data_IF_024813885574
#
_entry.id   IF_024813885574
#
_cell.length_a   1.000
_cell.length_b   1.000
_cell.length_c   1.000
_cell.angle_alpha   90.00
_cell.angle_beta   90.00
_cell.angle_gamma   90.00
#
_symmetry.space_group_name_H-M   'P 1'
#
loop_
_entity.id
_entity.type
_entity.pdbx_description
1 polymer ?
#
# COMPACT_ATOMS: atom_id res chain seq x y z
N UNK A 1 13.61 18.74 -1.54
CA UNK A 1 12.22 18.48 -1.25
C UNK A 1 11.89 16.95 -1.33
N UNK A 2 11.20 16.49 -0.11
CA UNK A 2 11.01 14.92 0.18
C UNK A 2 9.94 14.68 -0.64
N UNK A 3 9.42 13.61 -1.37
CA UNK A 3 8.19 13.35 -1.87
C UNK A 3 8.00 12.21 -1.26
N UNK A 4 6.72 12.00 -0.12
CA UNK A 4 6.76 10.55 0.25
C UNK A 4 6.04 9.26 -1.55
N UNK A 5 6.16 8.38 -0.76
CA UNK A 5 5.62 7.55 -1.60
C UNK A 5 4.01 6.93 -1.29
N UNK A 6 3.82 6.27 -1.97
CA UNK A 6 2.12 6.35 -1.50
C UNK A 6 2.51 5.25 -0.24
N UNK A 7 2.76 4.30 -0.23
CA UNK A 7 3.06 3.67 0.99
C UNK A 7 3.48 4.41 2.31
N UNK A 8 4.38 5.31 2.23
CA UNK A 8 4.15 6.20 3.04
C UNK A 8 3.50 7.09 3.62
N UNK A 9 2.76 7.46 3.15
CA UNK A 9 1.10 7.99 2.80
C UNK A 9 0.47 7.28 3.44
N UNK A 10 0.06 6.03 3.34
CA UNK A 10 -0.85 4.69 3.88
C UNK A 10 -0.28 4.50 5.26
N UNK A 11 0.58 4.66 5.67
CA UNK A 11 0.93 4.81 7.07
C UNK A 11 0.85 5.71 7.62
N UNK A 12 1.08 6.97 6.83
CA UNK A 12 0.25 7.70 7.74
C UNK A 12 -0.61 8.25 8.60
N UNK A 13 -1.40 7.94 7.41
CA UNK A 13 -2.70 7.63 7.60
C UNK A 13 -3.82 6.65 8.25
N UNK A 14 -2.81 5.69 8.29
CA UNK A 14 -3.17 4.65 9.53
C UNK A 14 -3.61 3.76 9.52
N UNK A 15 -3.81 3.84 7.70
CA UNK A 15 -4.26 2.07 7.10
C UNK A 15 -3.58 1.21 7.36
N UNK A 16 -2.01 1.01 6.94
CA UNK A 16 -1.37 0.19 7.14
C UNK A 16 -0.34 0.05 7.82
N UNK A 17 0.48 -0.82 8.29
CA UNK A 17 1.85 -0.30 8.77
C UNK A 17 2.87 -1.14 8.09
N UNK A 18 4.47 -0.71 8.57
CA UNK A 18 5.52 -1.32 8.04
C UNK A 18 5.08 -2.76 7.26
N UNK A 19 4.87 -3.13 8.39
CA UNK A 19 4.69 -5.00 7.54
C UNK A 19 4.42 -5.23 6.86
N UNK A 20 2.75 -4.49 6.95
CA UNK A 20 1.80 -4.15 6.12
C UNK A 20 2.35 -4.05 4.54
N UNK A 21 2.97 -3.26 4.44
CA UNK A 21 3.57 -2.20 3.57
C UNK A 21 4.74 -3.26 2.94
N UNK A 22 5.75 -4.04 3.82
CA UNK A 22 6.59 -4.94 2.91
C UNK A 22 5.49 -6.04 1.79
N UNK A 23 4.48 -6.74 2.49
CA UNK A 23 3.34 -7.35 2.27
C UNK A 23 3.23 -7.02 0.94
N UNK A 24 2.75 -5.82 0.75
CA UNK A 24 1.89 -4.86 -0.29
C UNK A 24 3.09 -4.66 -1.45
N UNK A 25 4.65 -4.62 -1.18
CA UNK A 25 5.31 -4.49 -2.02
C UNK A 25 6.01 -5.92 -2.86
N UNK A 26 5.80 -7.33 -2.00
CA UNK A 26 6.13 -8.45 -2.63
C UNK A 26 5.01 -8.74 -3.45
N UNK A 27 3.89 -8.66 -2.83
CA UNK A 27 2.65 -8.84 -3.45
C UNK A 27 2.35 -7.91 -5.20
N UNK A 28 3.23 -6.66 -4.75
CA UNK A 28 2.88 -5.73 -6.30
C UNK A 28 4.17 -6.61 -7.05
N UNK A 29 5.10 -6.79 -6.85
CA UNK A 29 6.29 -7.56 -7.72
C UNK A 29 5.85 -8.54 -8.46
N UNK A 30 5.29 -9.36 -7.28
CA UNK A 30 4.10 -10.79 -8.34
C UNK A 30 3.76 -10.85 -9.23
N UNK A 31 2.93 -9.53 -8.65
CA UNK A 31 1.63 -8.99 -9.82
C UNK A 31 1.87 -8.18 -10.98
N UNK A 32 3.70 -8.11 -11.17
CA UNK A 32 4.17 -7.42 -12.54
C UNK A 32 3.14 -6.09 -12.37
N UNK A 33 3.76 -5.28 -11.14
CA UNK A 33 3.67 -3.73 -10.93
C UNK A 33 2.33 -3.06 -10.47
N UNK A 34 0.92 -3.95 -10.53
CA UNK A 34 0.03 -3.46 -10.25
C UNK A 34 0.07 -2.15 -8.94
N UNK A 35 -0.60 -1.07 -9.23
CA UNK A 35 -0.59 0.07 -8.25
C UNK A 35 -0.95 -0.10 -7.30
N UNK A 36 0.02 0.24 -5.78
CA UNK A 36 0.39 -0.17 -4.45
C UNK A 36 -0.98 0.25 -3.67
N UNK A 37 -1.38 1.13 -3.94
CA UNK A 37 -2.80 1.48 -3.78
C UNK A 37 -4.01 0.43 -3.77
N UNK A 38 -4.43 -0.17 -4.80
CA UNK A 38 -5.11 -1.38 -4.87
C UNK A 38 -4.52 -2.59 -4.52
N UNK A 39 -3.09 -2.71 -4.48
CA UNK A 39 -2.57 -3.78 -4.00
C UNK A 39 -3.39 -4.24 -2.23
N UNK A 40 -3.29 -3.28 -1.63
CA UNK A 40 -3.59 -2.94 -0.22
C UNK A 40 -4.86 -3.28 -0.22
N UNK A 41 -5.76 -2.78 -0.87
CA UNK A 41 -7.34 -3.49 -1.08
C UNK A 41 -7.19 -4.76 -1.28
N UNK A 42 -7.22 -5.30 -2.59
CA UNK A 42 -6.75 -6.56 -2.58
C UNK A 42 -6.49 -7.37 -1.70
N UNK A 43 -5.51 -7.03 -0.43
CA UNK A 43 -5.13 -7.86 0.45
C UNK A 43 -6.05 -7.39 1.55
N UNK A 44 -6.73 -6.66 1.57
CA UNK A 44 -8.32 -6.29 2.61
C UNK A 44 -7.16 -5.56 3.89
N UNK A 45 -6.47 -4.58 3.35
CA UNK A 45 -5.81 -4.20 4.49
C UNK A 45 -6.88 -3.02 4.71
N UNK A 46 -7.64 -2.50 3.76
CA UNK A 46 -8.45 -1.39 3.84
C UNK A 46 -9.48 -1.04 2.75
N UNK A 47 -10.30 -0.38 3.01
CA UNK A 47 -11.12 -0.49 1.42
C UNK A 47 -10.73 0.37 0.33
N UNK A 48 -11.36 0.61 -1.00
CA UNK A 48 -11.34 1.76 -1.48
C UNK A 48 -11.88 3.15 -1.20
N UNK A 49 -12.60 2.59 -0.44
CA UNK A 49 -13.27 4.66 0.20
C UNK A 49 -12.03 5.02 1.17
N UNK A 50 -11.81 4.13 1.98
CA UNK A 50 -10.39 4.78 2.24
C UNK A 50 -9.53 5.83 1.56
N UNK A 51 -9.62 5.17 0.45
CA UNK A 51 -8.24 5.85 -0.27
C UNK A 51 -8.97 7.42 -0.37
#
# INVERSE_FOLDING_TARGET
MAIKRIGQILIDLGLIDEHQLGTMLETQAARGGEPLGRVGVSLGFYSEEQL
#
